data_IF_259264820618
#
_entry.id   IF_259264820618
#
_cell.length_a   1.000
_cell.length_b   1.000
_cell.length_c   1.000
_cell.angle_alpha   90.00
_cell.angle_beta   90.00
_cell.angle_gamma   90.00
#
_symmetry.space_group_name_H-M   'P 1'
#
loop_
_entity.id
_entity.type
_entity.pdbx_description
1 polymer ?
#
# COMPACT_ATOMS: atom_id res chain seq x y z
N UNK A 1 -129.88 4.90 35.34
CA UNK A 1 -128.76 5.11 34.89
C UNK A 1 -129.94 5.44 33.59
N UNK A 2 -130.16 6.34 32.65
CA UNK A 2 -130.83 6.49 31.62
C UNK A 2 -129.51 6.14 30.69
N UNK A 3 -129.84 5.48 29.42
CA UNK A 3 -129.14 5.15 28.31
C UNK A 3 -127.80 5.92 27.61
N UNK A 4 -128.22 7.54 28.16
CA UNK A 4 -127.83 8.70 27.42
C UNK A 4 -126.61 8.91 28.48
N UNK A 5 -126.44 8.95 30.37
CA UNK A 5 -125.75 8.72 31.06
C UNK A 5 -124.22 7.75 30.62
N UNK A 6 -125.27 6.55 30.31
CA UNK A 6 -123.96 5.67 30.35
C UNK A 6 -123.03 5.61 28.91
N UNK A 7 -123.60 6.22 28.42
CA UNK A 7 -122.97 6.32 26.38
C UNK A 7 -121.95 7.58 26.63
N UNK A 8 -122.31 8.36 27.37
CA UNK A 8 -121.26 9.90 27.95
C UNK A 8 -119.85 9.60 28.41
N UNK A 9 -120.74 8.81 29.61
CA UNK A 9 -119.70 7.93 30.65
C UNK A 9 -118.64 7.30 30.28
N UNK A 10 -119.14 6.40 29.06
CA UNK A 10 -118.06 5.46 27.97
C UNK A 10 -117.43 6.44 27.28
N UNK A 11 -118.10 7.76 26.83
CA UNK A 11 -117.72 8.21 25.80
C UNK A 11 -116.27 9.40 26.40
N UNK A 12 -116.53 9.79 27.37
CA UNK A 12 -115.21 10.68 28.02
C UNK A 12 -114.15 9.54 28.66
N UNK A 13 -114.56 8.32 29.15
CA UNK A 13 -113.35 7.28 29.12
C UNK A 13 -112.52 6.86 28.02
N UNK A 14 -113.56 6.23 27.09
CA UNK A 14 -113.18 6.30 25.39
C UNK A 14 -111.74 7.42 24.92
N UNK A 15 -112.50 8.26 25.31
CA UNK A 15 -111.92 10.15 25.14
C UNK A 15 -110.22 10.16 25.83
N UNK A 16 -110.15 10.10 26.89
CA UNK A 16 -109.37 10.40 27.52
C UNK A 16 -108.50 8.65 27.73
N UNK A 17 -108.51 7.26 27.22
CA UNK A 17 -108.13 6.85 26.70
C UNK A 17 -107.27 6.92 25.51
N UNK A 18 -107.98 7.58 24.70
CA UNK A 18 -107.65 7.68 23.63
C UNK A 18 -106.21 9.06 23.42
N UNK A 19 -106.70 9.98 24.35
CA UNK A 19 -105.42 10.88 24.88
C UNK A 19 -104.55 10.55 25.11
N UNK A 20 -104.61 9.82 26.32
CA UNK A 20 -103.30 8.50 26.91
C UNK A 20 -102.48 7.96 25.83
N UNK A 21 -103.28 7.48 24.95
CA UNK A 21 -102.09 6.46 23.82
C UNK A 21 -101.67 7.91 22.90
N UNK A 22 -102.60 8.44 22.61
CA UNK A 22 -101.96 9.86 21.23
C UNK A 22 -100.51 10.09 22.53
N UNK A 23 -100.62 10.58 23.54
CA UNK A 23 -99.73 11.06 24.38
C UNK A 23 -98.62 9.71 24.41
N UNK A 24 -98.76 8.77 24.92
CA UNK A 24 -97.44 7.51 24.69
C UNK A 24 -96.72 7.44 23.44
N UNK A 25 -97.56 7.63 22.24
CA UNK A 25 -97.36 7.33 21.00
C UNK A 25 -96.02 8.15 20.59
N UNK A 26 -96.99 9.80 20.92
CA UNK A 26 -95.61 10.69 21.06
C UNK A 26 -94.53 10.83 21.68
N UNK A 27 -94.80 10.62 23.35
CA UNK A 27 -93.21 10.52 23.82
C UNK A 27 -92.53 9.33 23.30
N UNK A 28 -92.87 8.10 22.45
CA UNK A 28 -92.25 7.13 21.99
C UNK A 28 -91.77 7.81 20.66
N UNK A 29 -92.25 8.42 19.91
CA UNK A 29 -91.80 8.98 18.83
C UNK A 29 -90.58 10.13 18.76
N UNK A 30 -90.54 10.92 19.80
CA UNK A 30 -89.06 11.58 20.27
C UNK A 30 -88.38 10.62 20.89
N UNK A 31 -89.09 9.58 21.78
CA UNK A 31 -87.51 8.35 22.78
C UNK A 31 -86.99 7.59 21.14
N UNK A 32 -87.69 7.29 20.01
CA UNK A 32 -86.96 7.18 19.30
C UNK A 32 -86.19 7.56 18.19
N UNK A 33 -86.68 9.13 17.91
CA UNK A 33 -85.79 10.09 17.65
C UNK A 33 -84.75 10.12 18.46
N UNK A 34 -84.52 10.65 19.55
CA UNK A 34 -83.58 10.46 20.43
C UNK A 34 -82.78 9.53 20.44
N UNK A 35 -83.01 8.10 20.61
CA UNK A 35 -82.20 7.46 20.05
C UNK A 35 -81.23 7.30 18.64
N UNK A 36 -82.27 7.58 17.84
CA UNK A 36 -81.59 7.58 16.01
C UNK A 36 -80.50 8.34 16.25
N UNK A 37 -80.92 9.72 16.76
CA UNK A 37 -79.90 10.74 17.20
C UNK A 37 -78.51 10.52 17.73
N UNK A 38 -78.63 10.07 18.64
CA UNK A 38 -77.29 9.33 19.08
C UNK A 38 -76.56 8.11 19.12
N UNK A 39 -77.45 7.33 18.13
CA UNK A 39 -76.66 6.00 16.67
C UNK A 39 -76.22 7.01 15.89
N UNK A 40 -76.71 8.16 15.36
CA UNK A 40 -75.82 8.65 14.44
C UNK A 40 -74.67 8.96 14.82
N UNK A 41 -74.97 10.41 16.13
CA UNK A 41 -73.96 10.22 16.75
C UNK A 41 -72.40 9.86 17.09
N UNK A 42 -73.04 8.37 17.31
CA UNK A 42 -71.85 7.71 17.89
C UNK A 42 -71.33 6.83 16.33
N UNK A 43 -72.13 6.55 15.53
CA UNK A 43 -71.51 6.57 14.14
C UNK A 43 -70.60 7.25 13.31
N UNK A 44 -70.94 8.46 13.50
CA UNK A 44 -70.38 10.27 12.75
C UNK A 44 -68.74 10.13 13.70
N UNK A 45 -68.82 10.27 14.89
CA UNK A 45 -67.67 9.91 16.05
C UNK A 45 -66.58 9.19 15.79
N UNK A 46 -66.47 7.73 15.55
CA UNK A 46 -66.67 6.63 15.49
C UNK A 46 -65.70 6.69 13.80
N UNK A 47 -66.58 7.39 12.94
CA UNK A 47 -66.17 7.42 11.42
C UNK A 47 -64.92 8.74 11.47
N UNK A 48 -65.00 9.59 11.90
CA UNK A 48 -64.33 10.61 12.30
C UNK A 48 -62.68 10.31 12.64
N UNK A 49 -62.68 9.57 13.85
CA UNK A 49 -62.09 8.97 14.41
C UNK A 49 -61.00 7.77 13.08
N UNK A 50 -61.74 7.05 13.04
CA UNK A 50 -61.54 6.35 11.48
C UNK A 50 -60.65 6.72 11.00
N UNK A 51 -61.22 7.99 10.10
CA UNK A 51 -60.91 9.09 8.87
C UNK A 51 -59.22 9.33 9.50
N UNK A 52 -59.01 10.33 10.65
CA UNK A 52 -57.79 10.84 11.13
C UNK A 52 -56.91 9.98 11.51
N UNK A 53 -57.19 8.08 11.59
CA UNK A 53 -56.30 7.32 11.81
C UNK A 53 -55.86 6.57 10.51
N UNK A 54 -56.87 6.87 9.53
CA UNK A 54 -56.26 6.51 7.98
C UNK A 54 -55.70 7.44 7.34
N UNK A 55 -55.33 8.84 7.73
CA UNK A 55 -55.31 9.98 7.30
C UNK A 55 -53.69 9.93 7.77
N UNK A 56 -53.29 10.04 9.39
CA UNK A 56 -52.01 9.43 9.70
C UNK A 56 -51.43 8.42 9.00
N UNK A 57 -51.83 6.86 8.91
CA UNK A 57 -51.26 5.80 8.06
C UNK A 57 -51.08 6.45 6.98
N UNK A 58 -51.59 7.18 6.32
CA UNK A 58 -51.60 7.28 4.94
C UNK A 58 -50.29 8.33 5.34
N UNK A 59 -49.65 8.95 5.49
CA UNK A 59 -48.89 10.15 6.14
C UNK A 59 -47.62 9.57 6.18
N UNK A 60 -47.85 8.38 7.35
CA UNK A 60 -46.60 7.76 7.27
C UNK A 60 -45.83 6.79 6.59
N UNK A 61 -47.28 5.92 5.25
CA UNK A 61 -47.00 5.21 4.15
C UNK A 61 -46.20 6.46 3.28
N UNK A 62 -46.47 7.46 3.08
CA UNK A 62 -45.82 8.56 2.35
C UNK A 62 -44.34 8.51 3.11
N UNK A 63 -44.37 9.23 4.08
CA UNK A 63 -42.88 9.44 4.88
C UNK A 63 -42.09 7.74 4.05
N UNK A 64 -42.47 6.48 4.64
CA UNK A 64 -41.64 5.73 4.44
C UNK A 64 -41.25 5.31 2.94
N UNK A 65 -41.96 5.94 1.72
CA UNK A 65 -41.51 5.74 0.55
C UNK A 65 -40.78 6.90 0.10
N UNK A 66 -40.92 7.81 0.49
CA UNK A 66 -39.50 8.79 0.46
C UNK A 66 -38.37 8.00 1.05
N UNK A 67 -38.31 7.74 2.16
CA UNK A 67 -37.11 7.31 2.74
C UNK A 67 -36.65 6.00 2.43
N UNK A 68 -37.76 4.98 1.36
CA UNK A 68 -37.17 4.10 1.03
C UNK A 68 -36.52 4.31 -0.14
N UNK A 69 -36.69 5.77 -1.39
CA UNK A 69 -36.39 6.45 -1.89
C UNK A 69 -34.78 6.99 -1.94
N UNK A 70 -34.83 7.68 -1.08
CA UNK A 70 -33.72 8.52 -0.42
C UNK A 70 -32.99 6.75 -0.68
N UNK A 71 -32.82 5.95 0.16
CA UNK A 71 -32.04 4.96 0.63
C UNK A 71 -31.31 4.08 -0.40
N UNK A 72 -32.07 3.93 -1.42
CA UNK A 72 -32.29 3.62 -3.05
C UNK A 72 -31.17 4.59 -3.72
N UNK A 73 -31.17 6.03 -3.56
CA UNK A 73 -30.42 6.62 -3.97
C UNK A 73 -29.06 6.46 -3.53
N UNK A 74 -28.94 6.23 -2.73
CA UNK A 74 -27.75 6.66 -1.40
C UNK A 74 -27.28 5.25 -2.44
N UNK A 75 -27.70 3.91 -2.37
CA UNK A 75 -27.17 2.51 -2.61
C UNK A 75 -26.80 2.66 -4.04
N UNK A 76 -27.19 3.37 -4.70
CA UNK A 76 -26.64 3.76 -6.38
C UNK A 76 -25.38 4.42 -6.38
N UNK A 77 -25.39 5.47 -5.35
CA UNK A 77 -24.15 6.12 -5.50
C UNK A 77 -22.90 5.32 -4.97
N UNK A 78 -23.13 4.24 -3.91
CA UNK A 78 -22.22 4.06 -3.59
C UNK A 78 -22.03 2.54 -4.43
N UNK A 79 -22.87 1.86 -5.11
CA UNK A 79 -22.41 1.10 -6.34
C UNK A 79 -21.37 1.59 -7.44
N UNK A 80 -21.93 3.23 -7.24
CA UNK A 80 -21.04 3.79 -8.34
C UNK A 80 -19.42 4.21 -7.74
N UNK A 81 -19.53 4.99 -6.72
CA UNK A 81 -18.15 4.81 -6.24
C UNK A 81 -17.55 3.64 -6.21
N UNK A 82 -17.81 2.58 -5.69
CA UNK A 82 -17.47 1.31 -5.67
C UNK A 82 -16.44 0.60 -7.05
N UNK A 83 -17.61 0.95 -8.07
CA UNK A 83 -17.27 0.66 -9.38
C UNK A 83 -15.40 1.59 -10.01
N UNK A 84 -15.92 3.06 -9.80
CA UNK A 84 -14.73 3.76 -10.04
C UNK A 84 -13.54 3.32 -9.17
N UNK A 85 -13.61 2.70 -8.20
CA UNK A 85 -12.48 2.47 -7.23
C UNK A 85 -11.68 1.46 -7.74
N UNK A 86 -12.88 -0.11 -8.51
CA UNK A 86 -12.67 -1.18 -9.14
C UNK A 86 -11.66 -0.77 -9.74
N UNK A 87 -12.36 0.10 -10.56
CA UNK A 87 -11.22 0.80 -12.21
C UNK A 87 -10.22 1.63 -12.23
N UNK A 88 -10.16 2.40 -10.83
CA UNK A 88 -8.64 2.56 -10.62
C UNK A 88 -7.90 1.58 -9.72
N UNK A 89 -8.16 0.61 -9.43
CA UNK A 89 -7.57 -0.24 -8.75
C UNK A 89 -6.77 -1.02 -10.02
N UNK A 90 -7.94 -1.42 -10.98
CA UNK A 90 -7.53 -2.08 -11.94
C UNK A 90 -6.55 -1.46 -12.68
N UNK A 91 -6.06 -0.08 -12.62
CA UNK A 91 -5.34 0.93 -13.53
C UNK A 91 -3.47 0.96 -13.05
N UNK A 92 -4.28 0.85 -11.41
CA UNK A 92 -3.11 1.11 -10.92
C UNK A 92 -2.16 -0.37 -10.50
N UNK A 93 -2.75 -1.07 -10.72
CA UNK A 93 -2.54 -3.15 -10.87
C UNK A 93 -1.50 -2.99 -12.02
N UNK A 94 -1.87 -2.83 -13.41
CA UNK A 94 -1.61 -2.84 -14.27
C UNK A 94 -0.14 -1.89 -14.83
N UNK A 95 -0.13 -0.73 -13.58
CA UNK A 95 0.49 0.48 -14.34
C UNK A 95 2.06 -0.29 -12.85
N UNK A 96 1.57 -0.75 -11.81
CA UNK A 96 2.59 -1.31 -11.07
C UNK A 96 3.33 -2.59 -11.88
N UNK A 97 2.33 -3.42 -12.37
CA UNK A 97 3.42 -4.66 -13.33
C UNK A 97 3.84 -4.01 -14.36
N UNK A 98 3.34 -3.12 -15.22
CA UNK A 98 4.68 -2.84 -16.33
C UNK A 98 5.89 -2.17 -15.24
N UNK A 99 5.88 -1.07 -14.19
CA UNK A 99 6.79 -0.70 -13.68
C UNK A 99 7.77 -1.86 -12.68
N UNK A 100 6.91 -3.18 -12.03
CA UNK A 100 7.70 -4.18 -11.84
C UNK A 100 8.68 -5.12 -13.02
N UNK A 101 7.70 -5.25 -14.73
CA UNK A 101 8.66 -5.88 -15.66
C UNK A 101 9.50 -4.91 -16.13
N UNK A 102 9.71 -4.03 -15.75
CA UNK A 102 11.09 -2.59 -16.65
C UNK A 102 12.24 -2.78 -15.22
N UNK A 103 12.10 -2.68 -14.32
CA UNK A 103 12.89 -3.07 -13.14
C UNK A 103 13.51 -4.65 -13.10
N UNK A 104 12.49 -5.68 -13.10
CA UNK A 104 13.01 -6.86 -13.84
C UNK A 104 14.33 -7.23 -14.93
N UNK A 105 13.65 -6.39 -15.94
CA UNK A 105 14.39 -6.18 -17.29
C UNK A 105 15.84 -5.51 -16.60
N UNK A 106 15.82 -4.20 -16.00
CA UNK A 106 17.17 -3.58 -15.53
C UNK A 106 17.90 -4.79 -14.90
N UNK A 107 17.43 -5.78 -13.64
CA UNK A 107 18.18 -6.38 -12.95
C UNK A 107 18.91 -7.28 -14.13
N UNK A 108 18.18 -7.74 -14.99
CA UNK A 108 19.09 -8.44 -16.18
C UNK A 108 19.90 -7.79 -16.74
N UNK A 109 19.89 -6.62 -17.45
CA UNK A 109 20.85 -5.86 -18.11
C UNK A 109 21.95 -5.44 -17.08
N UNK A 110 21.63 -5.47 -15.90
CA UNK A 110 22.75 -5.28 -14.40
C UNK A 110 23.33 -6.37 -14.61
N UNK A 111 22.58 -8.10 -14.30
CA UNK A 111 23.35 -9.12 -14.39
C UNK A 111 24.80 -9.32 -15.45
N UNK A 112 24.02 -8.94 -17.16
CA UNK A 112 24.52 -8.42 -18.14
C UNK A 112 25.86 -8.01 -18.26
N UNK A 113 25.80 -6.48 -17.49
CA UNK A 113 27.17 -5.82 -17.37
C UNK A 113 28.11 -6.48 -16.39
N UNK A 114 27.75 -6.84 -15.54
CA UNK A 114 28.34 -7.38 -14.27
C UNK A 114 29.53 -8.73 -15.22
N UNK A 115 28.84 -9.52 -16.10
CA UNK A 115 29.44 -10.34 -16.68
C UNK A 115 30.67 -10.14 -17.53
N UNK A 116 29.97 -8.94 -18.12
CA UNK A 116 30.81 -8.14 -19.28
C UNK A 116 31.67 -7.43 -18.71
N UNK A 117 32.11 -6.84 -17.76
CA UNK A 117 32.78 -6.66 -16.83
C UNK A 117 33.76 -7.30 -16.10
N UNK A 118 33.34 -8.60 -15.62
CA UNK A 118 34.22 -9.18 -14.89
C UNK A 118 35.13 -9.72 -16.19
N UNK A 119 34.47 -10.33 -17.21
CA UNK A 119 35.09 -10.70 -18.56
C UNK A 119 36.35 -9.32 -19.06
N UNK A 120 36.12 -8.21 -18.91
CA UNK A 120 37.13 -7.59 -19.65
C UNK A 120 38.14 -7.46 -18.12
N UNK A 121 37.94 -7.54 -17.10
CA UNK A 121 38.80 -7.63 -15.75
C UNK A 121 39.40 -9.40 -15.93
N UNK A 122 39.08 -9.93 -16.53
CA UNK A 122 39.95 -11.34 -16.66
C UNK A 122 40.96 -11.13 -17.93
N UNK A 123 40.37 -10.28 -19.09
CA UNK A 123 41.13 -10.06 -19.90
C UNK A 123 42.30 -9.12 -20.14
N UNK A 124 42.11 -8.43 -19.02
CA UNK A 124 43.41 -7.23 -18.94
C UNK A 124 44.39 -8.04 -17.84
N UNK A 125 43.47 -8.96 -17.24
CA UNK A 125 44.84 -9.57 -16.09
C UNK A 125 45.24 -10.79 -17.06
N UNK A 126 45.35 -11.46 -18.14
CA UNK A 126 45.83 -12.51 -18.82
C UNK A 126 47.02 -11.50 -20.09
N UNK A 127 46.14 -9.97 -20.95
CA UNK A 127 47.05 -9.14 -20.92
C UNK A 127 48.16 -8.77 -20.21
N UNK A 128 48.35 -8.65 -18.95
CA UNK A 128 49.34 -8.63 -17.61
C UNK A 128 49.82 -9.54 -17.61
N UNK A 129 49.79 -10.94 -17.47
CA UNK A 129 50.66 -11.89 -17.61
C UNK A 129 51.27 -12.40 -19.03
N UNK A 130 50.60 -12.02 -20.24
CA UNK A 130 51.99 -11.77 -21.34
C UNK A 130 52.41 -10.67 -21.91
N UNK A 131 52.00 -9.55 -21.20
CA UNK A 131 53.17 -8.82 -20.88
C UNK A 131 54.54 -8.88 -20.40
N UNK A 132 54.05 -9.37 -19.25
CA UNK A 132 55.65 -10.50 -18.47
C UNK A 132 56.22 -11.07 -18.93
N UNK A 133 55.48 -12.24 -19.82
CA UNK A 133 56.40 -13.22 -20.11
C UNK A 133 56.96 -12.87 -21.62
N UNK A 134 56.33 -11.64 -22.55
CA UNK A 134 56.85 -10.99 -23.43
C UNK A 134 58.29 -10.02 -22.93
N UNK A 135 58.18 -9.25 -21.80
CA UNK A 135 59.54 -8.95 -20.88
C UNK A 135 60.34 -9.88 -20.79
N UNK A 136 59.66 -11.40 -20.10
CA UNK A 136 60.81 -12.19 -19.91
C UNK A 136 62.07 -12.86 -20.67
N UNK A 137 60.96 -13.26 -22.00
CA UNK A 137 61.53 -13.70 -23.12
C UNK A 137 62.11 -12.49 -23.64
N UNK A 138 61.74 -10.85 -24.05
CA UNK A 138 63.11 -9.82 -24.51
C UNK A 138 64.04 -10.23 -23.38
N UNK A 139 64.31 -10.54 -22.26
CA UNK A 139 65.35 -10.43 -21.61
C UNK A 139 66.13 -11.69 -21.38
N UNK A 140 65.59 -12.67 -21.86
CA UNK A 140 66.31 -14.35 -22.68
C UNK A 140 67.02 -14.06 -23.98
N UNK A 141 66.51 -13.52 -24.66
CA UNK A 141 66.92 -12.74 -26.08
C UNK A 141 68.15 -11.80 -25.97
N UNK A 142 67.96 -10.98 -25.15
CA UNK A 142 69.02 -9.73 -24.98
C UNK A 142 70.51 -10.95 -24.46
N UNK A 143 69.93 -11.52 -23.51
CA UNK A 143 71.26 -12.22 -22.79
C UNK A 143 71.98 -13.42 -23.72
N UNK A 144 70.74 -14.49 -24.35
CA UNK A 144 71.62 -15.03 -26.06
C UNK A 144 72.19 -14.18 -26.78
N UNK A 145 72.33 -12.80 -26.93
CA UNK A 145 72.59 -12.11 -27.52
C UNK A 145 74.05 -11.60 -27.13
N UNK A 146 73.96 -11.43 -25.70
CA UNK A 146 75.31 -10.60 -24.56
C UNK A 146 76.09 -12.36 -24.52
N UNK A 147 75.42 -13.61 -24.45
CA UNK A 147 76.05 -14.53 -25.17
C UNK A 147 77.41 -15.08 -26.08
N UNK A 148 76.22 -14.89 -27.23
CA UNK A 148 77.01 -15.33 -28.45
C UNK A 148 77.54 -13.91 -28.92
N UNK A 149 77.34 -12.50 -28.53
CA UNK A 149 78.54 -11.65 -28.80
C UNK A 149 79.89 -11.96 -27.90
N UNK A 150 79.57 -12.76 -26.74
CA UNK A 150 81.13 -13.15 -25.87
C UNK A 150 81.58 -14.55 -26.44
N UNK A 151 80.63 -15.16 -27.13
CA UNK A 151 81.25 -16.40 -27.83
C UNK A 151 82.32 -15.88 -29.16
N UNK A 152 81.75 -14.88 -29.98
CA UNK A 152 82.51 -14.47 -30.74
C UNK A 152 83.77 -13.63 -30.55
N UNK A 153 83.85 -12.86 -29.74
CA UNK A 153 84.77 -12.59 -29.19
C UNK A 153 85.54 -13.06 -28.65
N UNK A 154 85.72 -14.71 -28.19
CA UNK A 154 85.90 -15.65 -27.55
C UNK A 154 86.98 -16.42 -28.74
N UNK A 155 85.76 -16.99 -30.33
CA UNK A 155 86.68 -17.33 -30.73
C UNK A 155 86.14 -16.36 -32.40
N UNK A 156 87.49 -15.86 -32.60
CA UNK A 156 87.72 -14.71 -33.92
C UNK A 156 87.53 -16.27 -35.11
N UNK A 157 88.27 -17.32 -34.72
CA UNK A 157 88.19 -18.17 -35.96
C UNK A 157 87.20 -19.05 -36.98
N UNK A 158 86.22 -18.40 -37.50
CA UNK A 158 85.08 -19.04 -38.86
C UNK A 158 84.44 -17.68 -39.18
N UNK A 159 84.92 -16.53 -40.04
CA UNK A 159 84.94 -16.03 -41.15
C UNK A 159 86.17 -15.96 -42.45
N UNK A 160 86.26 -16.48 -42.88
CA UNK A 160 87.39 -16.15 -43.74
C UNK A 160 87.45 -17.34 -44.92
N UNK A 161 86.91 -16.88 -46.02
CA UNK A 161 86.78 -17.92 -47.51
C UNK A 161 85.98 -17.28 -48.23
N UNK A 162 85.97 -16.13 -49.14
CA UNK A 162 86.76 -16.36 -50.69
C UNK A 162 87.48 -15.19 -50.88
N UNK A 163 87.98 -14.68 -51.20
CA UNK A 163 88.49 -13.22 -51.82
C UNK A 163 88.25 -13.35 -53.84
N UNK A 164 88.31 -11.90 -54.02
CA UNK A 164 88.67 -12.03 -55.56
C UNK A 164 88.44 -10.35 -56.29
N UNK A 165 89.19 -9.86 -56.54
CA UNK A 165 89.57 -8.17 -56.83
C UNK A 165 89.07 -7.42 -57.68
N UNK A 166 89.45 -5.98 -57.65
CA UNK A 166 88.89 -4.49 -57.95
C UNK A 166 88.30 -4.61 -59.43
N UNK A 167 87.15 -3.47 -59.49
CA UNK A 167 87.99 -1.89 -60.32
C UNK A 167 87.50 -0.95 -59.28
N UNK A 168 88.31 0.24 -59.37
CA UNK A 168 87.90 1.42 -59.18
C UNK A 168 86.54 2.30 -59.59
N UNK A 169 85.87 2.78 -58.76
CA UNK A 169 85.22 4.06 -58.76
C UNK A 169 85.35 4.85 -57.87
N UNK A 170 84.99 6.23 -57.91
CA UNK A 170 85.29 7.53 -57.26
C UNK A 170 84.25 7.87 -56.43
N UNK A 171 84.95 8.58 -55.41
CA UNK A 171 84.10 9.06 -54.16
C UNK A 171 82.59 9.87 -54.66
N UNK A 172 81.49 9.56 -54.58
CA UNK A 172 80.03 9.75 -54.68
C UNK A 172 79.36 8.98 -54.02
N UNK A 173 78.73 9.38 -52.91
CA UNK A 173 77.47 8.92 -52.45
C UNK A 173 76.84 7.92 -52.62
N UNK A 174 77.09 6.63 -51.26
CA UNK A 174 75.75 5.88 -51.07
C UNK A 174 75.10 6.12 -49.60
N UNK A 175 74.16 6.68 -49.30
CA UNK A 175 73.42 7.16 -48.45
C UNK A 175 72.75 5.52 -47.60
N UNK A 176 73.88 4.88 -46.95
CA UNK A 176 73.48 3.82 -45.69
C UNK A 176 72.67 4.12 -45.02
N UNK A 177 71.42 4.25 -45.01
CA UNK A 177 70.62 4.76 -43.70
C UNK A 177 68.84 4.14 -44.10
N UNK A 178 68.65 3.96 -42.84
CA UNK A 178 67.03 3.33 -42.78
C UNK A 178 66.54 4.29 -43.80
N UNK A 179 67.03 5.79 -43.85
CA UNK A 179 65.88 6.34 -44.94
C UNK A 179 65.66 5.84 -46.48
N UNK A 180 66.38 4.83 -47.20
CA UNK A 180 66.64 4.22 -48.46
C UNK A 180 65.77 3.24 -48.66
N UNK A 181 65.54 2.46 -47.66
CA UNK A 181 64.62 1.47 -47.30
C UNK A 181 63.05 1.52 -47.94
N UNK A 182 62.41 1.03 -48.69
CA UNK A 182 61.14 0.49 -49.09
C UNK A 182 60.06 0.76 -47.78
N UNK A 183 58.55 1.51 -47.69
CA UNK A 183 57.97 1.86 -47.01
C UNK A 183 57.42 0.63 -46.56
N UNK A 184 56.92 -1.01 -47.16
CA UNK A 184 56.92 -1.75 -46.50
C UNK A 184 57.91 -2.60 -46.11
N UNK A 185 59.05 -1.99 -46.30
CA UNK A 185 60.45 -3.21 -45.24
C UNK A 185 60.30 -2.42 -43.48
N UNK A 186 59.98 -0.70 -43.69
CA UNK A 186 60.12 -0.25 -43.02
C UNK A 186 59.12 -0.72 -41.98
N UNK A 187 58.01 -0.77 -42.54
CA UNK A 187 56.47 -0.56 -41.24
C UNK A 187 56.56 -2.15 -40.76
N UNK A 188 57.72 -3.12 -41.47
CA UNK A 188 58.02 -4.25 -41.12
C UNK A 188 58.63 -4.57 -39.72
N UNK A 189 59.64 -3.69 -40.01
CA UNK A 189 60.34 -3.19 -38.87
C UNK A 189 59.89 -2.46 -37.54
N UNK A 190 59.05 -1.54 -37.92
CA UNK A 190 58.18 -0.86 -36.49
C UNK A 190 57.21 -1.51 -36.48
N UNK A 191 56.66 -2.73 -37.00
CA UNK A 191 55.77 -3.53 -36.17
C UNK A 191 56.41 -4.43 -35.29
N UNK A 192 57.93 -4.43 -35.06
CA UNK A 192 58.85 -5.06 -33.62
C UNK A 192 59.30 -4.01 -33.31
N UNK A 193 59.26 -2.63 -32.88
CA UNK A 193 59.58 -1.88 -32.52
C UNK A 193 58.65 -1.04 -31.71
N UNK A 194 59.08 -0.76 -29.80
CA UNK A 194 57.92 0.06 -29.50
C UNK A 194 57.13 1.40 -29.91
N UNK A 195 56.12 2.10 -30.08
CA UNK A 195 55.74 3.36 -30.24
C UNK A 195 56.72 4.36 -29.95
N UNK A 196 56.75 4.35 -28.81
CA UNK A 196 57.89 5.62 -28.31
C UNK A 196 58.81 5.28 -28.75
N UNK A 197 59.50 4.27 -29.63
CA UNK A 197 61.25 4.35 -30.33
C UNK A 197 60.74 4.82 -32.05
N UNK A 198 59.76 4.33 -32.11
CA UNK A 198 59.45 4.95 -33.31
C UNK A 198 59.11 6.36 -33.57
N UNK A 199 58.57 6.78 -32.82
CA UNK A 199 58.52 8.28 -32.37
C UNK A 199 59.96 9.19 -32.14
N UNK A 200 60.91 8.53 -31.08
CA UNK A 200 61.92 9.02 -30.85
C UNK A 200 62.99 8.94 -32.52
N UNK A 201 62.69 8.11 -32.90
CA UNK A 201 63.42 7.61 -34.65
C UNK A 201 62.69 8.91 -35.54
N UNK A 202 61.59 9.36 -35.43
CA UNK A 202 60.36 10.47 -36.03
C UNK A 202 61.52 11.64 -35.55
N UNK A 203 62.22 11.77 -34.79
CA UNK A 203 62.07 13.18 -34.42
C UNK A 203 63.70 13.61 -34.79
N UNK A 204 64.07 12.26 -35.51
CA UNK A 204 65.98 12.51 -36.03
C UNK A 204 66.05 13.54 -37.12
N UNK A 205 64.88 13.62 -37.89
CA UNK A 205 64.85 14.32 -39.20
C UNK A 205 63.55 14.47 -39.50
N UNK A 206 63.29 15.95 -39.73
CA UNK A 206 61.55 16.28 -40.33
C UNK A 206 61.24 15.57 -41.81
N UNK A 207 62.26 14.95 -42.49
CA UNK A 207 62.30 14.08 -43.84
C UNK A 207 61.62 12.92 -43.20
N UNK A 208 62.54 12.35 -42.40
CA UNK A 208 61.93 11.00 -41.46
C UNK A 208 60.48 11.36 -41.26
N UNK A 209 60.15 11.63 -39.92
CA UNK A 209 59.21 12.72 -39.23
C UNK A 209 57.40 12.20 -40.46
N UNK A 210 57.78 13.12 -41.33
CA UNK A 210 56.65 12.84 -42.43
C UNK A 210 56.53 11.56 -43.29
N UNK A 211 57.72 10.98 -43.40
CA UNK A 211 57.25 9.37 -43.85
C UNK A 211 56.73 8.78 -42.79
N UNK A 212 57.26 8.92 -41.43
CA UNK A 212 56.54 8.06 -40.86
C UNK A 212 55.14 8.14 -40.39
N UNK A 213 55.18 8.94 -40.33
CA UNK A 213 53.37 10.24 -40.14
C UNK A 213 52.51 9.90 -41.16
N UNK A 214 53.12 9.37 -42.63
CA UNK A 214 52.68 9.25 -43.80
C UNK A 214 52.01 7.36 -43.46
N UNK A 215 53.25 7.02 -43.05
CA UNK A 215 53.29 5.34 -43.03
C UNK A 215 51.92 4.46 -41.96
N UNK A 216 52.48 5.72 -41.03
CA UNK A 216 50.91 5.19 -39.91
C UNK A 216 49.87 6.13 -40.21
N UNK A 217 49.38 6.93 -41.24
CA UNK A 217 48.30 7.29 -41.12
C UNK A 217 47.74 9.20 -40.55
N UNK A 218 48.97 9.17 -39.88
CA UNK A 218 48.71 10.55 -38.92
C UNK A 218 49.06 11.76 -39.73
N UNK A 219 49.40 11.25 -40.86
CA UNK A 219 49.24 13.00 -42.14
C UNK A 219 48.87 12.13 -42.95
N UNK A 220 47.76 12.28 -43.71
CA UNK A 220 46.81 11.87 -44.94
C UNK A 220 47.99 12.66 -45.96
N UNK A 221 48.13 12.09 -46.78
CA UNK A 221 48.69 12.19 -47.93
C UNK A 221 47.35 13.30 -48.79
N UNK A 222 48.28 14.37 -49.34
CA UNK A 222 46.95 15.16 -49.99
C UNK A 222 46.02 14.79 -51.25
N UNK A 223 45.52 13.58 -50.69
CA UNK A 223 44.19 13.61 -51.40
C UNK A 223 43.02 14.38 -51.07
N UNK A 224 42.15 15.40 -51.89
CA UNK A 224 41.32 16.53 -52.01
C UNK A 224 40.21 16.12 -51.07
N UNK A 225 40.26 16.59 -50.22
CA UNK A 225 38.59 17.26 -49.76
C UNK A 225 37.43 15.80 -49.06
N UNK A 226 37.30 16.57 -47.63
CA UNK A 226 36.27 16.66 -47.09
C UNK A 226 35.58 15.82 -46.58
N UNK A 227 35.27 15.34 -44.75
CA UNK A 227 34.45 16.44 -44.03
C UNK A 227 34.57 15.83 -42.64
N UNK A 228 34.42 16.82 -42.01
CA UNK A 228 34.38 16.87 -40.68
C UNK A 228 33.54 15.86 -39.65
N UNK A 229 34.12 15.35 -38.43
CA UNK A 229 34.52 16.13 -37.15
C UNK A 229 35.11 14.99 -36.22
N UNK A 230 35.56 15.74 -35.41
CA UNK A 230 36.59 15.04 -34.42
C UNK A 230 35.59 15.32 -32.80
N UNK A 231 36.63 14.05 -31.48
CA UNK A 231 35.47 13.58 -30.81
C UNK A 231 35.49 14.08 -29.11
N UNK A 232 34.70 13.50 -28.13
CA UNK A 232 34.99 13.32 -26.99
C UNK A 232 36.26 13.42 -26.48
N UNK A 233 35.57 13.75 -24.97
CA UNK A 233 36.34 14.38 -23.86
C UNK A 233 37.11 13.40 -23.13
N UNK A 234 38.33 13.50 -22.67
CA UNK A 234 38.22 12.63 -21.16
C UNK A 234 38.54 13.19 -19.89
N UNK A 235 38.10 12.35 -18.61
CA UNK A 235 37.57 12.92 -17.19
C UNK A 235 38.59 13.44 -16.50
N UNK A 236 38.62 14.11 -15.31
CA UNK A 236 39.84 14.43 -14.20
C UNK A 236 40.20 13.97 -13.38
N UNK A 237 41.35 13.69 -13.23
CA UNK A 237 42.13 12.92 -11.57
C UNK A 237 41.32 14.12 -10.68
N UNK A 238 41.38 13.20 -9.05
CA UNK A 238 40.76 13.58 -7.88
C UNK A 238 42.19 13.63 -7.44
N UNK A 239 42.05 15.17 -6.70
CA UNK A 239 42.88 15.68 -5.34
C UNK A 239 42.31 16.85 -4.50
N UNK A 240 42.35 16.38 -3.54
CA UNK A 240 41.49 16.99 -2.34
C UNK A 240 42.44 18.51 -2.08
N UNK A 241 41.90 19.76 -1.57
CA UNK A 241 42.81 20.70 -1.48
C UNK A 241 42.76 20.84 0.25
N UNK A 242 44.07 20.91 0.95
CA UNK A 242 44.05 21.59 2.24
C UNK A 242 44.37 22.67 1.95
N UNK A 243 42.85 23.71 2.85
CA UNK A 243 43.24 24.67 2.92
C UNK A 243 43.51 25.71 3.62
N UNK A 244 44.84 26.39 3.64
CA UNK A 244 45.69 27.62 3.78
C UNK A 244 45.31 29.13 3.04
N UNK A 245 45.19 30.08 4.12
CA UNK A 245 44.60 30.84 3.43
C UNK A 245 46.08 31.66 2.94
N UNK A 246 46.09 31.98 1.15
CA UNK A 246 47.13 32.92 0.77
C UNK A 246 47.02 34.61 1.62
N UNK A 247 48.19 35.07 1.39
CA UNK A 247 48.05 36.63 1.86
C UNK A 247 48.25 37.75 0.40
N UNK A 248 47.91 38.68 0.30
CA UNK A 248 47.19 39.26 -0.68
C UNK A 248 48.30 39.58 -1.86
N UNK A 249 47.50 39.42 -2.64
CA UNK A 249 48.53 40.07 -4.37
C UNK A 249 49.41 41.10 -4.43
N UNK A 250 50.85 41.17 -4.37
CA UNK A 250 52.14 41.84 -4.07
C UNK A 250 51.98 42.78 -5.49
N UNK A 251 52.29 43.56 -5.63
CA UNK A 251 52.26 44.62 -6.75
C UNK A 251 54.06 44.00 -7.57
N UNK A 252 54.24 43.67 -6.75
CA UNK A 252 55.89 42.56 -7.69
C UNK A 252 55.70 41.48 -8.13
N UNK A 253 54.39 41.23 -7.88
CA UNK A 253 53.94 39.72 -8.60
C UNK A 253 53.28 39.80 -10.12
N UNK A 254 52.56 41.33 -9.92
CA UNK A 254 52.10 41.57 -10.79
C UNK A 254 52.87 42.28 -12.15
N UNK A 255 54.19 42.63 -12.22
CA UNK A 255 55.07 43.57 -12.69
C UNK A 255 55.77 41.97 -13.26
N UNK A 256 56.08 40.92 -12.73
CA UNK A 256 56.44 39.74 -13.08
C UNK A 256 55.82 39.07 -14.19
N UNK A 257 54.27 39.25 -13.92
CA UNK A 257 53.42 38.25 -14.42
C UNK A 257 53.55 39.67 -16.35
N UNK A 258 53.14 40.65 -15.98
CA UNK A 258 53.62 41.78 -17.16
C UNK A 258 54.48 41.12 -18.42
N UNK A 259 55.81 41.24 -17.46
CA UNK A 259 56.76 40.56 -18.20
C UNK A 259 56.82 39.62 -18.80
N UNK A 260 56.22 38.43 -17.90
CA UNK A 260 55.91 36.82 -18.47
C UNK A 260 54.62 37.04 -20.09
N UNK A 261 53.80 37.76 -19.91
CA UNK A 261 52.96 37.93 -20.80
C UNK A 261 53.56 38.76 -22.21
N UNK A 262 54.60 39.27 -22.04
CA UNK A 262 55.52 39.90 -23.10
C UNK A 262 56.33 38.96 -23.87
N UNK A 263 56.88 37.54 -22.87
CA UNK A 263 57.93 36.53 -23.37
C UNK A 263 56.60 35.91 -24.51
N UNK A 264 55.56 35.89 -24.08
CA UNK A 264 54.68 34.60 -24.55
C UNK A 264 54.21 34.96 -26.55
N UNK A 265 54.98 33.98 -27.25
CA UNK A 265 54.83 33.80 -28.42
C UNK A 265 52.94 33.79 -28.91
N UNK A 266 52.32 34.72 -30.03
CA UNK A 266 51.29 35.08 -30.57
C UNK A 266 50.47 33.53 -30.15
N UNK A 267 51.13 32.53 -30.14
CA UNK A 267 50.42 31.12 -30.48
C UNK A 267 49.94 30.69 -28.57
N UNK A 268 50.84 30.99 -27.64
CA UNK A 268 50.97 30.73 -26.85
C UNK A 268 49.77 31.31 -25.82
N UNK A 269 49.80 32.61 -26.67
CA UNK A 269 48.80 34.01 -25.97
C UNK A 269 47.35 33.34 -26.43
N UNK A 270 47.41 32.82 -27.38
CA UNK A 270 46.43 31.99 -28.24
C UNK A 270 45.82 31.12 -27.49
N UNK A 271 46.24 29.93 -27.02
CA UNK A 271 45.82 28.89 -26.21
C UNK A 271 45.70 29.50 -24.79
N UNK A 272 46.59 30.06 -24.05
CA UNK A 272 45.82 31.09 -22.65
C UNK A 272 44.49 31.38 -22.90
N UNK A 273 44.27 32.21 -23.80
CA UNK A 273 42.84 33.07 -24.08
C UNK A 273 41.95 31.98 -24.48
N UNK A 274 42.20 30.97 -24.95
CA UNK A 274 41.14 29.62 -25.31
C UNK A 274 41.11 28.74 -24.10
N UNK A 275 42.07 28.48 -23.07
CA UNK A 275 42.15 28.22 -21.75
C UNK A 275 41.58 28.78 -20.73
N UNK A 276 41.41 30.03 -20.50
CA UNK A 276 40.38 30.80 -19.80
C UNK A 276 39.39 30.81 -20.26
N UNK A 277 38.83 30.91 -21.53
CA UNK A 277 37.76 31.02 -21.90
C UNK A 277 36.73 29.63 -21.75
N UNK A 278 37.68 27.98 -21.75
CA UNK A 278 37.38 27.16 -21.00
C UNK A 278 37.26 27.01 -19.73
N UNK A 279 37.50 27.63 -19.11
CA UNK A 279 38.02 27.90 -17.34
C UNK A 279 36.46 28.91 -16.88
N UNK A 280 36.08 29.66 -17.89
CA UNK A 280 35.09 30.85 -17.78
C UNK A 280 33.62 29.67 -18.17
N UNK A 281 33.60 29.19 -18.77
CA UNK A 281 32.76 27.93 -19.54
C UNK A 281 32.37 26.93 -18.43
N UNK A 282 33.87 26.50 -18.31
CA UNK A 282 33.23 24.98 -17.01
C UNK A 282 32.90 25.63 -15.47
N UNK A 283 33.69 26.87 -14.96
CA UNK A 283 32.80 27.42 -13.87
C UNK A 283 31.24 28.01 -13.96
N UNK A 284 30.72 28.29 -15.24
CA UNK A 284 29.49 28.34 -15.84
C UNK A 284 28.90 26.87 -15.72
N UNK A 285 29.49 26.20 -16.23
CA UNK A 285 28.57 24.55 -15.96
C UNK A 285 28.27 24.91 -14.72
N UNK A 286 29.96 24.17 -13.40
CA UNK A 286 29.85 24.25 -12.31
C UNK A 286 28.77 25.06 -11.36
N UNK A 287 28.56 26.21 -11.36
CA UNK A 287 27.13 26.87 -10.92
C UNK A 287 25.73 26.48 -11.58
N UNK A 288 25.63 26.10 -12.73
CA UNK A 288 24.54 25.27 -13.34
C UNK A 288 24.49 24.12 -12.49
N UNK A 289 25.09 23.37 -12.30
CA UNK A 289 25.04 21.75 -11.83
C UNK A 289 24.80 22.43 -10.22
N UNK A 290 25.22 23.18 -9.99
CA UNK A 290 24.99 23.41 -8.50
C UNK A 290 23.83 23.87 -8.16
N UNK A 291 23.14 24.47 -8.75
CA UNK A 291 21.58 24.94 -9.26
C UNK A 291 20.76 23.63 -8.84
N UNK A 292 21.12 22.80 -9.92
CA UNK A 292 20.32 21.87 -10.21
C UNK A 292 20.10 20.57 -9.38
N UNK A 293 21.38 20.39 -8.26
CA UNK A 293 21.74 19.71 -6.91
C UNK A 293 20.53 20.31 -5.88
N UNK A 294 20.88 21.57 -6.26
CA UNK A 294 19.74 22.25 -4.85
C UNK A 294 18.85 22.19 -4.78
N UNK A 295 18.22 22.35 -6.38
CA UNK A 295 16.76 21.82 -6.67
C UNK A 295 16.06 20.60 -6.71
N UNK A 296 17.31 20.01 -7.13
CA UNK A 296 16.80 18.43 -6.62
C UNK A 296 16.48 18.06 -5.19
N UNK A 297 17.72 18.80 -4.00
CA UNK A 297 17.18 18.28 -2.89
C UNK A 297 16.40 18.74 -2.50
N UNK A 298 15.91 20.21 -3.01
CA UNK A 298 14.73 20.76 -2.52
C UNK A 298 13.17 19.56 -2.94
N UNK A 299 13.41 19.43 -3.86
CA UNK A 299 11.91 18.42 -4.80
C UNK A 299 12.20 16.57 -3.94
N UNK A 300 13.47 16.25 -3.61
CA UNK A 300 13.36 15.47 -2.71
C UNK A 300 12.98 15.19 -1.28
N UNK A 301 13.43 16.29 -0.38
CA UNK A 301 13.09 16.89 0.93
C UNK A 301 12.04 16.97 1.11
N UNK A 302 10.73 17.62 -0.19
CA UNK A 302 9.38 17.87 -0.49
C UNK A 302 8.88 16.57 -0.43
N UNK A 303 9.29 15.59 -1.43
CA UNK A 303 8.65 13.91 -1.58
C UNK A 303 8.45 13.59 -0.12
N UNK A 304 9.83 13.43 0.70
CA UNK A 304 9.83 12.67 2.03
C UNK A 304 9.17 12.78 3.09
N UNK A 305 8.74 14.24 2.87
CA UNK A 305 7.58 14.35 3.82
C UNK A 305 6.14 14.32 3.19
N UNK A 306 6.03 14.32 2.18
CA UNK A 306 5.02 14.14 1.66
C UNK A 306 4.38 12.20 1.73
N UNK A 307 5.40 11.73 2.06
CA UNK A 307 5.80 10.12 2.11
C UNK A 307 5.64 9.82 3.56
N UNK A 308 6.22 10.60 4.61
CA UNK A 308 5.80 10.74 5.81
C UNK A 308 5.13 11.20 6.68
N UNK A 309 4.21 11.74 5.69
CA UNK A 309 2.41 12.36 5.85
C UNK A 309 1.64 11.20 5.52
N UNK A 310 1.69 10.36 4.34
CA UNK A 310 1.15 9.18 4.02
C UNK A 310 0.89 8.37 4.83
N UNK A 311 2.29 8.12 5.47
CA UNK A 311 2.51 6.78 6.65
C UNK A 311 2.23 7.24 7.78
N UNK A 312 2.13 8.22 8.37
CA UNK A 312 1.60 8.63 9.40
C UNK A 312 -0.06 8.50 9.34
N UNK A 313 -0.79 9.04 8.23
CA UNK A 313 -2.07 8.98 7.68
C UNK A 313 -2.67 7.18 7.51
N UNK A 314 -1.83 6.73 7.33
CA UNK A 314 -2.07 4.86 6.74
C UNK A 314 -2.11 4.12 8.49
N UNK A 315 -1.00 4.88 8.81
CA UNK A 315 -0.64 4.33 10.63
C UNK A 315 -2.22 4.70 11.64
N UNK A 316 -2.64 5.84 11.67
CA UNK A 316 -4.08 6.30 11.78
C UNK A 316 -5.22 5.09 11.38
N UNK A 317 -5.28 5.12 10.24
CA UNK A 317 -6.31 4.21 9.82
C UNK A 317 -5.84 2.52 9.96
N UNK A 318 -5.23 1.96 10.00
CA UNK A 318 -4.68 0.80 10.86
C UNK A 318 -5.21 0.68 12.25
N UNK A 319 -4.76 1.47 12.51
CA UNK A 319 -5.02 1.69 14.57
C UNK A 319 -6.82 1.58 14.67
N UNK A 320 -7.43 2.69 13.30
CA UNK A 320 -9.09 2.86 13.83
C UNK A 320 -9.61 1.72 13.22
N UNK A 321 -8.51 0.51 12.19
CA UNK A 321 -9.25 -1.20 11.61
C UNK A 321 -9.18 -1.65 12.71
N UNK A 322 -7.92 -1.43 13.35
CA UNK A 322 -7.75 -2.49 14.66
C UNK A 322 -8.90 -2.46 16.05
N UNK A 323 -9.21 -1.50 16.54
CA UNK A 323 -9.95 -1.09 17.54
C UNK A 323 -11.63 -1.46 16.43
N UNK A 324 -12.02 -1.29 15.51
CA UNK A 324 -13.37 -1.27 14.63
C UNK A 324 -13.58 -3.10 14.59
N UNK A 325 -12.55 -3.76 14.74
CA UNK A 325 -12.38 -5.04 14.73
C UNK A 325 -12.65 -5.96 16.13
N UNK A 326 -11.92 -4.78 17.15
CA UNK A 326 -12.38 -5.23 18.54
C UNK A 326 -13.60 -5.12 18.88
N UNK A 327 -14.25 -3.58 18.43
CA UNK A 327 -15.44 -3.16 19.16
C UNK A 327 -16.65 -4.36 18.35
N UNK A 328 -16.33 -4.34 16.98
CA UNK A 328 -17.26 -5.74 16.61
C UNK A 328 -17.19 -7.14 16.90
N UNK A 329 -15.80 -7.52 17.44
CA UNK A 329 -15.58 -8.78 18.14
C UNK A 329 -16.65 -8.46 19.77
N UNK A 330 -16.79 -7.89 20.37
CA UNK A 330 -17.47 -8.11 21.31
C UNK A 330 -19.23 -7.34 20.92
N UNK A 331 -19.30 -6.22 20.22
CA UNK A 331 -20.77 -6.20 19.70
C UNK A 331 -20.98 -7.79 19.43
N UNK A 332 -20.63 -8.91 18.42
CA UNK A 332 -20.94 -9.89 18.22
C UNK A 332 -20.89 -10.99 19.31
N UNK A 333 -20.03 -11.07 20.28
CA UNK A 333 -19.86 -11.92 21.96
C UNK A 333 -21.23 -11.38 22.50
N UNK A 334 -21.39 -9.97 22.40
CA UNK A 334 -22.88 -9.78 23.63
C UNK A 334 -24.30 -10.05 22.33
N UNK A 335 -24.16 -10.05 21.29
CA UNK A 335 -25.17 -10.52 20.01
C UNK A 335 -25.34 -12.01 20.53
N UNK A 336 -24.40 -12.90 20.85
CA UNK A 336 -24.13 -14.36 20.95
C UNK A 336 -24.90 -14.64 22.38
N UNK A 337 -24.54 -13.92 23.39
CA UNK A 337 -24.69 -13.76 24.79
C UNK A 337 -26.62 -13.60 24.51
N UNK A 338 -26.91 -12.52 23.62
CA UNK A 338 -28.45 -12.47 24.00
C UNK A 338 -29.37 -13.12 23.35
N UNK A 339 -28.42 -13.80 22.00
CA UNK A 339 -29.38 -14.76 21.70
C UNK A 339 -29.82 -16.50 22.49
N UNK A 340 -28.45 -16.67 23.37
CA UNK A 340 -28.38 -17.32 24.28
C UNK A 340 -29.93 -17.34 25.49
N UNK A 341 -29.94 -16.03 26.18
CA UNK A 341 -30.23 -15.37 26.93
C UNK A 341 -32.07 -15.72 26.23
N UNK A 342 -32.26 -15.38 25.21
CA UNK A 342 -33.45 -14.88 24.41
C UNK A 342 -34.07 -16.96 24.53
N UNK A 343 -33.01 -17.87 24.12
CA UNK A 343 -33.38 -19.30 24.06
C UNK A 343 -33.95 -19.70 25.18
N UNK A 344 -32.90 -19.11 26.29
CA UNK A 344 -33.59 -19.91 27.97
C UNK A 344 -34.74 -19.27 28.35
N UNK A 345 -34.81 -18.19 27.79
CA UNK A 345 -36.34 -17.26 28.37
C UNK A 345 -37.54 -18.14 27.76
N UNK A 346 -37.25 -18.45 26.10
CA UNK A 346 -38.15 -19.13 25.88
C UNK A 346 -38.76 -20.35 26.03
N UNK A 347 -37.59 -21.08 26.60
CA UNK A 347 -37.60 -22.86 27.20
C UNK A 347 -38.51 -22.38 28.22
N UNK A 348 -37.79 -21.70 29.34
CA UNK A 348 -38.58 -21.43 30.20
C UNK A 348 -40.51 -21.27 30.42
N UNK A 349 -40.99 -20.13 29.37
CA UNK A 349 -41.59 -19.61 28.84
C UNK A 349 -42.64 -21.18 28.67
N UNK A 350 -42.01 -22.26 27.52
CA UNK A 350 -42.29 -23.18 27.18
C UNK A 350 -43.06 -24.27 28.59
N UNK A 351 -42.07 -24.37 29.14
CA UNK A 351 -41.93 -25.22 30.43
C UNK A 351 -43.13 -24.44 31.18
N UNK A 352 -43.43 -23.48 31.97
CA UNK A 352 -44.38 -22.40 32.33
C UNK A 352 -46.08 -22.42 31.63
N UNK A 353 -45.64 -22.97 30.49
CA UNK A 353 -47.42 -22.96 29.74
C UNK A 353 -47.95 -24.37 29.88
N UNK A 354 -46.61 -25.27 29.56
CA UNK A 354 -46.75 -26.55 29.72
C UNK A 354 -47.35 -27.10 31.57
N UNK A 355 -46.81 -26.42 32.17
CA UNK A 355 -47.44 -26.72 33.66
C UNK A 355 -48.64 -26.16 33.49
N UNK A 356 -48.75 -24.89 33.00
CA UNK A 356 -50.17 -24.08 33.14
C UNK A 356 -51.66 -25.24 32.30
N UNK A 357 -51.22 -25.75 30.94
CA UNK A 357 -52.02 -26.46 30.47
C UNK A 357 -52.12 -28.02 31.00
N UNK A 358 -51.05 -28.37 32.20
CA UNK A 358 -51.61 -29.35 33.18
C UNK A 358 -52.76 -29.12 33.93
N UNK A 359 -52.64 -27.54 35.10
CA UNK A 359 -53.79 -27.56 35.67
C UNK A 359 -55.15 -27.42 34.99
N UNK A 360 -54.87 -26.72 33.56
CA UNK A 360 -56.28 -26.91 33.64
C UNK A 360 -56.63 -27.93 33.04
N UNK A 361 -56.27 -28.99 32.63
CA UNK A 361 -56.40 -30.53 32.13
C UNK A 361 -57.13 -31.01 33.61
N UNK A 362 -56.51 -30.64 34.68
CA UNK A 362 -56.83 -31.01 35.95
C UNK A 362 -57.77 -30.38 36.79
N UNK A 363 -58.15 -29.13 36.13
CA UNK A 363 -59.56 -28.62 36.80
C UNK A 363 -60.50 -29.23 35.88
N UNK A 364 -60.30 -29.35 34.72
CA UNK A 364 -61.48 -29.86 33.61
C UNK A 364 -61.89 -31.28 34.51
N UNK A 365 -60.66 -31.72 34.52
CA UNK A 365 -61.31 -33.63 34.89
C UNK A 365 -62.01 -33.24 36.55
N UNK A 366 -61.26 -32.40 37.54
CA UNK A 366 -62.10 -32.22 38.88
C UNK A 366 -63.82 -31.81 38.28
N UNK A 367 -63.62 -30.55 37.38
CA UNK A 367 -65.39 -30.67 37.07
C UNK A 367 -65.75 -32.06 36.07
N UNK A 368 -65.47 -32.46 35.86
CA UNK A 368 -65.85 -33.75 35.14
C UNK A 368 -66.00 -34.72 36.32
N UNK A 369 -65.60 -34.58 37.26
CA UNK A 369 -65.72 -35.54 38.50
C UNK A 369 -66.98 -35.35 38.98
N UNK A 370 -66.94 -34.07 39.50
CA UNK A 370 -68.53 -33.51 40.23
C UNK A 370 -69.61 -33.60 39.36
N UNK A 371 -69.77 -33.96 38.25
CA UNK A 371 -70.63 -33.84 36.94
C UNK A 371 -71.42 -35.55 36.95
N UNK A 372 -70.88 -36.40 37.92
CA UNK A 372 -71.61 -37.79 38.47
C UNK A 372 -72.95 -37.65 38.51
N UNK A 373 -74.01 -37.78 38.12
CA UNK A 373 -75.25 -37.73 38.69
C UNK A 373 -75.18 -38.95 40.11
N UNK A 374 -75.52 -38.13 41.06
CA UNK A 374 -75.75 -38.28 42.20
C UNK A 374 -77.26 -39.32 42.22
N UNK A 375 -77.58 -40.35 42.41
CA UNK A 375 -78.72 -41.44 42.43
C UNK A 375 -78.13 -42.25 44.17
N UNK A 376 -79.20 -41.75 45.28
CA UNK A 376 -79.29 -42.84 46.16
C UNK A 376 -79.58 -41.55 47.48
N UNK A 377 -80.42 -41.33 47.66
CA UNK A 377 -81.13 -41.71 48.89
C UNK A 377 -80.41 -40.66 50.92
N UNK A 378 -81.07 -39.67 51.48
CA UNK A 378 -80.47 -39.25 52.39
C UNK A 378 -80.66 -39.80 53.51
N UNK A 379 -79.31 -39.30 54.71
CA UNK A 379 -80.19 -39.55 56.00
C UNK A 379 -79.14 -38.65 56.49
N UNK A 380 -80.09 -38.02 57.28
CA UNK A 380 -79.07 -36.82 58.54
C UNK A 380 -79.08 -37.76 59.73
N UNK A 381 -77.62 -38.06 60.27
CA UNK A 381 -77.01 -38.12 61.90
C UNK A 381 -76.20 -37.95 62.21
N UNK A 382 -75.89 -36.94 63.25
CA UNK A 382 -75.21 -36.76 63.67
C UNK A 382 -74.20 -37.34 64.57
N UNK A 383 -72.64 -37.30 64.68
CA UNK A 383 -71.86 -37.29 65.99
C UNK A 383 -70.44 -37.10 65.54
N UNK A 384 -70.16 -36.18 66.59
CA UNK A 384 -68.95 -36.03 67.38
C UNK A 384 -67.70 -37.50 66.65
N UNK A 385 -66.24 -36.55 66.84
CA UNK A 385 -64.85 -36.95 67.78
C UNK A 385 -64.00 -38.05 67.18
N UNK A 386 -63.27 -38.29 66.55
CA UNK A 386 -61.99 -39.63 67.56
C UNK A 386 -61.26 -40.31 66.66
N UNK A 387 -59.83 -39.66 66.86
CA UNK A 387 -58.57 -40.60 66.34
C UNK A 387 -58.36 -41.19 64.79
N UNK A 388 -57.25 -40.60 64.90
CA UNK A 388 -55.86 -41.44 64.23
C UNK A 388 -55.65 -43.01 63.60
N UNK A 389 -55.02 -42.51 62.27
CA UNK A 389 -54.10 -43.39 61.87
C UNK A 389 -52.94 -43.37 61.11
N UNK A 390 -51.89 -42.52 60.93
CA UNK A 390 -50.80 -42.91 60.34
C UNK A 390 -50.54 -43.43 58.66
N UNK A 391 -49.21 -43.42 57.86
CA UNK A 391 -48.48 -42.54 57.76
C UNK A 391 -47.50 -41.92 56.26
N UNK A 392 -47.13 -41.23 55.97
CA UNK A 392 -45.96 -41.11 54.72
C UNK A 392 -45.91 -41.88 53.23
N UNK A 393 -46.07 -40.24 52.86
CA UNK A 393 -45.35 -40.54 51.89
C UNK A 393 -45.10 -38.92 51.19
N UNK A 394 -44.07 -38.36 51.63
CA UNK A 394 -43.87 -36.47 50.98
C UNK A 394 -42.23 -35.54 51.07
N UNK A 395 -41.73 -36.15 51.81
CA UNK A 395 -40.19 -35.65 51.56
C UNK A 395 -39.15 -36.16 50.87
N UNK A 396 -39.48 -36.94 49.73
CA UNK A 396 -38.32 -37.60 48.98
C UNK A 396 -37.98 -36.33 47.79
N UNK A 397 -38.73 -35.80 47.28
CA UNK A 397 -38.49 -35.19 46.04
C UNK A 397 -38.13 -33.73 46.55
N UNK A 398 -38.10 -32.73 47.71
CA UNK A 398 -37.43 -31.53 47.89
C UNK A 398 -36.06 -31.38 48.48
N UNK A 399 -35.52 -32.75 48.64
CA UNK A 399 -34.20 -32.67 48.99
C UNK A 399 -33.71 -33.11 47.54
N UNK A 400 -33.98 -33.25 46.70
CA UNK A 400 -32.97 -33.49 45.08
C UNK A 400 -33.24 -32.37 44.16
N UNK A 401 -34.17 -31.29 44.73
CA UNK A 401 -33.91 -30.24 43.93
C UNK A 401 -32.84 -29.29 44.72
N UNK A 402 -33.07 -29.14 45.75
CA UNK A 402 -31.87 -28.52 46.67
C UNK A 402 -30.68 -28.98 46.39
N UNK A 403 -30.53 -30.64 46.54
CA UNK A 403 -28.53 -31.02 46.03
C UNK A 403 -28.31 -30.31 44.59
N UNK A 404 -29.14 -30.47 43.59
CA UNK A 404 -28.80 -30.46 42.38
C UNK A 404 -28.76 -28.44 42.17
N UNK A 405 -29.48 -27.78 42.10
CA UNK A 405 -29.32 -26.38 43.04
C UNK A 405 -28.24 -25.72 43.28
N UNK A 406 -27.76 -26.47 44.27
CA UNK A 406 -26.43 -26.30 44.86
C UNK A 406 -24.95 -26.50 44.31
N UNK A 407 -25.48 -27.59 43.49
CA UNK A 407 -24.35 -28.40 42.87
C UNK A 407 -24.18 -27.40 41.45
N UNK A 408 -25.09 -26.75 40.92
CA UNK A 408 -25.20 -25.70 40.06
C UNK A 408 -24.21 -24.37 39.91
N UNK A 409 -25.13 -23.74 41.27
CA UNK A 409 -24.01 -22.56 41.50
C UNK A 409 -23.00 -22.31 41.97
N UNK A 410 -22.45 -23.75 42.46
CA UNK A 410 -20.98 -23.93 43.27
C UNK A 410 -20.08 -24.06 41.88
N UNK A 411 -20.53 -24.82 40.76
CA UNK A 411 -20.03 -24.76 39.24
C UNK A 411 -19.76 -23.77 38.78
N UNK A 412 -20.49 -23.36 38.68
CA UNK A 412 -21.18 -21.71 38.33
C UNK A 412 -19.92 -20.64 38.57
N UNK A 413 -19.84 -20.10 40.10
CA UNK A 413 -18.69 -19.33 41.03
C UNK A 413 -17.45 -20.01 40.96
N UNK A 414 -17.39 -21.27 40.44
CA UNK A 414 -15.74 -21.96 40.32
C UNK A 414 -15.21 -21.42 38.92
N UNK A 415 -16.30 -21.56 37.87
CA UNK A 415 -15.86 -21.17 36.58
C UNK A 415 -15.67 -19.78 36.58
N UNK A 416 -16.07 -19.10 37.07
CA UNK A 416 -15.92 -17.38 37.00
C UNK A 416 -14.41 -17.10 37.97
N UNK A 417 -14.44 -17.26 39.37
CA UNK A 417 -13.25 -17.07 39.72
C UNK A 417 -11.94 -17.52 39.14
N UNK A 418 -12.41 -18.90 38.23
CA UNK A 418 -10.76 -19.37 37.01
C UNK A 418 -11.04 -18.64 36.29
N UNK A 419 -11.85 -17.47 35.70
CA UNK A 419 -11.37 -16.84 34.73
C UNK A 419 -11.25 -15.48 34.74
N UNK A 420 -11.67 -15.02 36.24
CA UNK A 420 -10.42 -13.59 37.16
C UNK A 420 -9.09 -13.79 37.30
N UNK A 421 -8.82 -14.67 37.56
CA UNK A 421 -7.48 -15.35 37.84
C UNK A 421 -6.65 -15.21 36.55
N UNK A 422 -6.82 -15.25 35.05
CA UNK A 422 -6.19 -15.27 33.88
C UNK A 422 -6.16 -13.57 33.79
N UNK A 423 -6.71 -12.77 34.00
CA UNK A 423 -7.07 -11.32 34.04
C UNK A 423 -6.67 -10.90 34.58
N UNK A 424 -5.09 -10.07 35.44
CA UNK A 424 -3.97 -9.69 36.04
C UNK A 424 -4.50 -8.09 35.23
N UNK A 425 -4.22 -7.03 36.37
CA UNK A 425 -5.57 -5.85 36.49
C UNK A 425 -4.14 -5.14 35.21
N UNK A 426 -4.87 -4.56 34.48
CA UNK A 426 -4.02 -3.48 33.34
C UNK A 426 -3.69 -1.94 34.57
N UNK A 427 -2.03 -2.10 34.31
CA UNK A 427 -2.00 -0.87 34.88
C UNK A 427 -1.96 0.66 34.50
N UNK A 428 -2.52 1.72 35.24
CA UNK A 428 -3.27 2.82 35.07
C UNK A 428 -1.67 3.40 34.34
N UNK A 429 -1.77 4.39 32.72
CA UNK A 429 -0.52 5.31 32.95
C UNK A 429 -1.10 6.35 33.60
N UNK A 430 -0.04 7.08 34.35
CA UNK A 430 0.07 8.42 34.44
C UNK A 430 -0.14 9.58 33.56
N UNK A 431 -1.55 10.03 33.61
CA UNK A 431 -1.23 11.70 33.16
C UNK A 431 0.03 12.36 33.02
N UNK A 432 0.89 12.32 32.31
CA UNK A 432 2.13 13.55 32.17
C UNK A 432 1.59 14.88 31.74
N UNK A 433 1.15 16.17 32.67
CA UNK A 433 0.97 17.38 32.17
C UNK A 433 2.77 17.96 31.66
N UNK A 434 2.54 18.26 30.37
CA UNK A 434 3.08 19.01 29.54
C UNK A 434 2.41 20.70 29.72
N UNK A 435 3.37 21.56 30.45
CA UNK A 435 3.45 22.83 29.81
C UNK A 435 3.87 23.09 28.77
#
# INVERSE_FOLDING_TARGET
MTSTMLEAFFHGYTQRATEDVLTVVAVKSVLDDMIADIETWIHETERNALTTELEKANAALAQYAIAERIHWDEKQNVLQTVHLLQLQGRTLVRKLKTEAELVAQDVLNKARLEKELAESKEKIASYATLSRELSRSQREVRELHRRLGIQNVLNPSAIQEKAGPPPNHDPTSTPTGLASLSDATLLNIFSNVDAMDVLAMSLTSKAWKSRIHVMFGLKKEKLQRRTALPPTIPKPLNVKPSLRPVPALDKSQLARADDMIKSFNAKEMKFFHDLMIRMKTLEKHLTALQAEKEDLAARLQGAENVRDFLMEKLTDVEDALALAIEDKALADAQSNLDREVMAYLDAKSQDADEVLQLYVTQNQEAKGHDAVPNRGEGSCRAASQGSEKSPRQGDSNVARGKFQVAFGVQWVSRSVEATQRVAGPPGRPRHGQLT
#
